data_IF_013372784928
#
_entry.id   IF_013372784928
#
_cell.length_a   1.000
_cell.length_b   1.000
_cell.length_c   1.000
_cell.angle_alpha   90.00
_cell.angle_beta   90.00
_cell.angle_gamma   90.00
#
_symmetry.space_group_name_H-M   'P 1'
#
loop_
_entity.id
_entity.type
_entity.pdbx_description
1 polymer ?
#
# COMPACT_ATOMS: atom_id res chain seq x y z
N UNK A 1 -18.93 -32.28 43.03
CA UNK A 1 -17.72 -31.45 43.00
C UNK A 1 -17.21 -30.95 41.07
N UNK A 2 -17.33 -30.10 40.65
CA UNK A 2 -17.06 -29.76 39.34
C UNK A 2 -16.37 -28.66 39.51
N UNK A 3 -14.90 -28.44 39.54
CA UNK A 3 -13.99 -27.11 39.04
C UNK A 3 -14.39 -27.07 37.76
N UNK A 4 -15.08 -25.76 37.29
CA UNK A 4 -14.71 -25.28 36.46
C UNK A 4 -13.29 -24.30 35.94
N UNK A 5 -12.32 -24.66 35.15
CA UNK A 5 -11.06 -23.81 35.04
C UNK A 5 -11.41 -22.73 33.77
N UNK A 6 -11.79 -22.14 34.22
CA UNK A 6 -11.51 -20.60 33.25
C UNK A 6 -10.35 -20.56 31.84
N UNK A 7 -10.33 -20.25 31.08
CA UNK A 7 -8.75 -19.97 30.52
C UNK A 7 -8.01 -18.75 30.99
N UNK A 8 -6.83 -18.69 31.57
CA UNK A 8 -6.19 -17.17 31.68
C UNK A 8 -6.05 -16.26 30.62
N UNK A 9 -6.32 -15.32 31.02
CA UNK A 9 -6.05 -14.06 30.27
C UNK A 9 -4.64 -14.08 30.03
N UNK A 10 -3.88 -14.51 29.70
CA UNK A 10 -2.58 -14.61 29.61
C UNK A 10 -1.56 -14.93 28.30
N UNK A 11 -2.77 -15.84 27.36
CA UNK A 11 -1.98 -15.90 26.09
C UNK A 11 -2.47 -15.35 24.99
N UNK A 12 -3.14 -14.13 25.46
CA UNK A 12 -3.17 -13.05 24.11
C UNK A 12 -1.75 -12.23 23.84
N UNK A 13 -1.19 -12.19 24.53
CA UNK A 13 0.42 -11.23 24.54
C UNK A 13 1.22 -11.99 23.61
N UNK A 14 1.19 -13.28 23.98
CA UNK A 14 2.05 -13.71 22.72
C UNK A 14 1.79 -14.28 21.44
N UNK A 15 0.59 -13.80 20.95
CA UNK A 15 0.08 -13.73 19.65
C UNK A 15 0.57 -12.38 18.74
N UNK A 16 0.44 -11.07 20.07
CA UNK A 16 1.21 -10.14 18.89
C UNK A 16 2.32 -10.01 19.08
N UNK A 17 3.05 -10.89 20.11
CA UNK A 17 4.91 -10.83 19.92
C UNK A 17 5.40 -10.80 18.80
N UNK A 18 5.03 -11.67 17.78
CA UNK A 18 5.86 -12.04 16.97
C UNK A 18 4.76 -11.67 15.42
N UNK A 19 3.77 -11.19 15.68
CA UNK A 19 2.84 -10.30 14.36
C UNK A 19 4.12 -9.54 13.43
N UNK A 20 3.86 -9.09 12.48
CA UNK A 20 5.01 -8.37 11.49
C UNK A 20 3.78 -8.24 10.44
N UNK A 21 2.78 -8.45 10.34
CA UNK A 21 1.68 -7.66 9.12
C UNK A 21 1.04 -6.84 9.87
N UNK A 22 0.79 -5.59 9.28
CA UNK A 22 -0.07 -4.57 10.25
C UNK A 22 0.75 -4.02 11.54
N UNK A 23 1.96 -4.16 11.44
CA UNK A 23 2.67 -3.52 12.12
C UNK A 23 3.67 -2.10 12.38
N UNK A 24 3.34 -1.03 12.49
CA UNK A 24 4.47 0.04 12.19
C UNK A 24 5.68 -0.24 11.84
N UNK A 25 6.49 0.34 10.93
CA UNK A 25 7.69 -0.01 10.34
C UNK A 25 9.20 0.64 11.73
N UNK A 26 8.79 1.73 12.62
CA UNK A 26 9.92 1.60 13.95
C UNK A 26 9.59 -0.03 14.80
N UNK A 27 8.44 -0.20 14.88
CA UNK A 27 7.88 -1.78 15.35
C UNK A 27 8.56 -2.46 15.60
N UNK A 28 8.68 -2.68 14.13
CA UNK A 28 9.37 -3.71 13.62
C UNK A 28 10.54 -3.89 13.43
N UNK A 29 11.60 -2.55 13.53
CA UNK A 29 13.00 -2.79 13.70
C UNK A 29 13.17 -3.08 15.34
N UNK A 30 13.83 -4.43 15.35
CA UNK A 30 15.05 -4.97 16.53
C UNK A 30 15.70 -4.02 17.13
N UNK A 31 15.13 -3.79 18.27
CA UNK A 31 15.98 -3.20 19.65
C UNK A 31 17.57 -3.48 19.12
N UNK A 32 18.32 -3.00 18.91
CA UNK A 32 19.75 -3.62 19.15
C UNK A 32 20.67 -3.82 18.03
N UNK A 33 20.30 -3.78 16.62
CA UNK A 33 21.40 -4.67 15.95
C UNK A 33 21.37 -3.58 14.57
N UNK A 34 22.40 -2.83 14.32
CA UNK A 34 22.74 -1.46 13.63
C UNK A 34 22.25 -2.00 12.13
N UNK A 35 22.12 -3.45 11.77
CA UNK A 35 22.24 -4.09 10.76
C UNK A 35 20.57 -3.94 9.92
N UNK A 36 19.89 -3.47 10.81
CA UNK A 36 18.38 -4.26 10.77
C UNK A 36 17.65 -3.09 10.29
N UNK A 37 18.09 -2.44 9.70
CA UNK A 37 17.02 -0.83 8.70
C UNK A 37 15.65 -1.35 8.22
N UNK A 38 15.84 -2.10 7.61
CA UNK A 38 14.71 -3.04 6.62
C UNK A 38 13.95 -4.17 7.45
N UNK A 39 12.86 -4.67 7.59
CA UNK A 39 11.90 -5.41 7.90
C UNK A 39 12.80 -6.80 7.19
N UNK A 40 12.33 -8.18 8.60
CA UNK A 40 13.50 -9.17 8.11
C UNK A 40 12.53 -9.86 6.60
N UNK A 41 10.77 -9.95 6.72
CA UNK A 41 10.29 -10.21 5.25
C UNK A 41 10.65 -9.82 4.37
N UNK A 42 10.69 -8.28 4.31
CA UNK A 42 10.77 -7.66 3.06
C UNK A 42 12.22 -8.35 2.49
N UNK A 43 13.68 -8.20 3.38
CA UNK A 43 14.59 -9.16 2.68
C UNK A 43 14.70 -10.83 2.88
N UNK A 44 14.28 -11.51 2.88
CA UNK A 44 13.66 -13.07 3.28
C UNK A 44 13.21 -13.31 1.14
N UNK A 45 12.14 -12.11 1.07
CA UNK A 45 10.87 -12.30 0.16
C UNK A 45 12.07 -11.93 -1.11
N UNK A 46 12.82 -10.56 -0.80
CA UNK A 46 13.19 -10.13 -1.89
C UNK A 46 14.53 -10.81 -2.18
N UNK A 47 15.42 -11.52 -1.37
CA UNK A 47 16.38 -12.74 -1.68
C UNK A 47 15.82 -13.55 -2.61
N UNK A 48 14.85 -14.20 -1.81
CA UNK A 48 14.56 -15.44 -2.68
C UNK A 48 13.68 -15.03 -4.05
N UNK A 49 12.74 -14.21 -4.47
CA UNK A 49 12.66 -13.26 -5.68
C UNK A 49 14.46 -13.13 -6.54
N UNK A 50 15.22 -12.76 -6.11
CA UNK A 50 16.51 -12.24 -6.66
C UNK A 50 17.04 -13.72 -7.50
N UNK A 51 17.33 -14.79 -6.19
CA UNK A 51 17.78 -16.19 -6.62
C UNK A 51 16.81 -16.98 -7.14
N UNK A 52 15.38 -16.92 -7.18
CA UNK A 52 14.87 -18.21 -7.74
C UNK A 52 13.83 -17.43 -8.54
N UNK A 53 13.62 -15.80 -8.67
CA UNK A 53 12.60 -15.61 -9.23
C UNK A 53 12.25 -15.52 -10.93
N UNK A 54 13.23 -16.17 -11.63
CA UNK A 54 13.36 -15.80 -13.20
C UNK A 54 12.49 -14.54 -13.70
N UNK A 55 13.52 -13.63 -13.16
CA UNK A 55 13.05 -12.56 -13.82
C UNK A 55 12.80 -11.92 -15.26
N UNK A 56 13.36 -12.89 -16.39
CA UNK A 56 13.51 -12.60 -17.64
C UNK A 56 11.64 -12.94 -18.16
N UNK A 57 10.73 -13.63 -17.08
CA UNK A 57 9.05 -14.00 -16.90
C UNK A 57 8.73 -12.65 -17.32
N UNK A 58 8.16 -12.31 -18.58
CA UNK A 58 6.76 -11.06 -18.89
C UNK A 58 5.92 -11.23 -17.88
N UNK A 59 5.68 -10.43 -17.51
CA UNK A 59 3.84 -10.36 -16.52
C UNK A 59 4.74 -10.73 -14.90
N UNK A 60 5.58 -11.35 -14.49
CA UNK A 60 6.09 -11.81 -13.42
C UNK A 60 5.79 -11.16 -12.13
N UNK A 61 5.34 -9.71 -12.50
CA UNK A 61 5.29 -8.92 -11.27
C UNK A 61 3.65 -7.89 -11.35
N UNK A 62 3.14 -8.41 -12.44
CA UNK A 62 1.94 -8.21 -12.63
C UNK A 62 0.09 -9.22 -12.64
N UNK A 63 1.20 -10.73 -11.79
CA UNK A 63 0.45 -11.58 -11.84
C UNK A 63 0.10 -11.96 -10.59
N UNK A 64 -1.11 -11.44 -9.84
CA UNK A 64 -1.43 -11.92 -8.31
C UNK A 64 -0.46 -13.65 -8.28
N UNK A 65 -0.14 -13.71 -6.91
CA UNK A 65 0.01 -15.39 -6.55
C UNK A 65 -1.60 -15.93 -6.16
N UNK A 66 -0.88 -17.33 -5.73
CA UNK A 66 -2.19 -17.73 -5.19
C UNK A 66 -2.53 -17.25 -3.69
N UNK A 67 -3.75 -16.53 -3.75
CA UNK A 67 -3.85 -16.15 -2.41
C UNK A 67 -4.32 -16.97 -1.29
N UNK A 68 -4.47 -18.43 -1.41
CA UNK A 68 -4.21 -19.14 -0.24
C UNK A 68 -2.87 -19.54 0.24
N UNK A 69 -1.80 -19.47 -0.47
CA UNK A 69 -0.60 -19.56 0.03
C UNK A 69 0.25 -18.74 0.82
N UNK A 70 -0.74 -17.15 -0.39
CA UNK A 70 -0.01 -15.87 0.47
C UNK A 70 -0.57 -15.68 1.87
N UNK A 71 -1.75 -15.98 2.17
CA UNK A 71 -2.60 -15.91 3.50
C UNK A 71 -2.22 -16.85 4.45
N UNK A 72 -1.67 -18.16 3.89
CA UNK A 72 -0.59 -19.03 4.57
C UNK A 72 0.24 -18.73 4.93
N UNK A 73 1.57 -18.27 4.07
CA UNK A 73 2.62 -17.63 4.39
C UNK A 73 2.38 -16.42 5.19
N UNK A 74 1.66 -15.46 5.31
CA UNK A 74 1.30 -14.79 5.72
C UNK A 74 1.27 -15.07 7.84
N UNK A 75 0.54 -15.60 7.53
CA UNK A 75 0.25 -16.31 9.03
C UNK A 75 1.10 -17.29 9.41
N UNK A 76 2.02 -17.44 8.64
CA UNK A 76 3.45 -18.34 9.63
C UNK A 76 4.01 -17.14 9.85
N UNK A 77 4.37 -16.04 8.92
CA UNK A 77 5.53 -15.24 9.34
C UNK A 77 5.13 -14.63 11.00
N UNK A 78 3.36 -13.87 11.03
CA UNK A 78 3.17 -13.75 12.43
C UNK A 78 3.35 -14.35 13.22
N UNK A 79 2.66 -15.49 13.57
CA UNK A 79 3.16 -16.62 14.10
C UNK A 79 4.81 -16.40 14.59
N UNK A 80 5.52 -16.19 13.90
CA UNK A 80 7.01 -16.40 14.01
C UNK A 80 7.88 -17.63 13.84
N UNK A 81 7.04 -18.21 12.92
CA UNK A 81 7.70 -19.83 12.37
C UNK A 81 8.65 -19.84 11.00
N UNK A 82 9.36 -20.42 11.43
CA UNK A 82 10.25 -20.52 10.07
C UNK A 82 9.98 -21.29 8.50
N UNK A 83 10.01 -19.79 8.10
CA UNK A 83 9.13 -20.67 6.41
C UNK A 83 10.37 -20.44 5.19
N UNK A 84 9.87 -22.16 4.62
CA UNK A 84 11.16 -21.76 3.77
C UNK A 84 10.77 -21.49 2.07
N UNK A 85 10.78 -20.67 1.88
CA UNK A 85 9.86 -19.95 0.39
C UNK A 85 10.00 -20.83 -0.46
N UNK A 86 11.67 -21.53 -0.72
CA UNK A 86 11.94 -22.62 -2.00
C UNK A 86 11.12 -23.52 -2.18
N UNK A 87 10.50 -24.00 -0.48
CA UNK A 87 9.50 -25.50 -0.85
C UNK A 87 8.15 -25.07 -0.76
N UNK A 88 7.65 -23.47 -0.20
CA UNK A 88 6.61 -23.10 0.64
C UNK A 88 5.93 -22.26 -0.52
N UNK A 89 6.15 -21.67 -1.22
CA UNK A 89 5.56 -20.70 -2.06
C UNK A 89 6.48 -20.87 -3.63
N UNK A 90 5.60 -20.26 -4.62
CA UNK A 90 6.07 -19.41 -5.75
C UNK A 90 6.15 -18.69 -6.11
N UNK A 91 6.53 -18.18 -7.38
CA UNK A 91 7.51 -16.76 -7.38
C UNK A 91 6.55 -15.84 -7.31
N UNK A 92 5.44 -15.41 -7.79
CA UNK A 92 3.97 -14.82 -8.13
C UNK A 92 3.49 -14.70 -6.62
N UNK A 93 3.86 -15.95 -5.70
CA UNK A 93 2.85 -15.25 -4.31
C UNK A 93 4.30 -14.80 -3.00
N UNK A 94 5.60 -15.05 -3.76
CA UNK A 94 6.51 -14.39 -2.87
C UNK A 94 6.26 -12.84 -2.82
N UNK A 95 6.12 -12.41 -4.55
CA UNK A 95 5.63 -10.98 -4.73
C UNK A 95 5.11 -10.37 -4.15
N UNK A 96 3.61 -11.47 -4.26
CA UNK A 96 2.19 -11.09 -4.02
C UNK A 96 2.67 -10.97 -2.34
N UNK A 97 3.05 -11.58 -1.59
CA UNK A 97 3.26 -11.45 -0.29
C UNK A 97 4.14 -10.05 0.40
N UNK A 98 5.32 -10.08 -0.93
CA UNK A 98 5.96 -8.34 -0.30
C UNK A 98 4.76 -7.22 -0.75
N UNK A 99 3.97 -7.26 -1.87
CA UNK A 99 3.37 -6.46 -2.14
C UNK A 99 2.22 -5.94 -0.72
N UNK A 100 1.57 -7.79 -0.67
CA UNK A 100 0.91 -7.22 0.61
C UNK A 100 1.12 -7.11 1.72
N UNK A 101 2.68 -7.05 2.28
CA UNK A 101 3.26 -6.40 3.24
C UNK A 101 3.53 -5.28 3.46
N UNK A 102 3.49 -4.54 2.25
CA UNK A 102 3.55 -2.70 1.96
C UNK A 102 2.39 -2.07 1.91
N UNK A 103 1.43 -3.19 2.04
CA UNK A 103 -0.24 -2.90 1.62
C UNK A 103 -1.03 -2.30 2.88
N UNK A 104 -0.36 -3.70 4.42
CA UNK A 104 -0.57 -3.39 5.52
C UNK A 104 -0.06 -2.39 6.30
N UNK A 105 0.62 -1.86 6.10
CA UNK A 105 1.40 -0.86 6.93
C UNK A 105 0.43 0.02 7.48
N UNK A 106 0.70 0.50 9.06
CA UNK A 106 -0.74 1.36 9.19
C UNK A 106 -0.56 2.63 8.77
N UNK A 107 0.52 3.11 8.17
CA UNK A 107 1.21 4.20 7.43
C UNK A 107 2.18 3.70 6.72
N UNK A 108 1.46 4.21 4.92
CA UNK A 108 2.72 3.89 3.47
C UNK A 108 3.74 4.44 4.06
N UNK A 109 4.97 3.34 3.68
CA UNK A 109 6.27 3.79 3.48
C UNK A 109 6.69 5.34 2.25
N UNK A 110 5.82 5.62 2.06
CA UNK A 110 5.68 7.54 1.93
C UNK A 110 4.70 7.97 2.80
N UNK A 111 5.03 9.01 3.85
CA UNK A 111 4.01 9.06 4.60
C UNK A 111 3.10 10.26 4.33
N UNK A 112 2.03 10.27 4.33
CA UNK A 112 1.12 11.26 3.64
C UNK A 112 1.40 12.31 3.78
N UNK A 113 2.09 13.24 4.63
CA UNK A 113 2.74 14.72 4.65
C UNK A 113 3.63 14.89 3.53
N UNK A 114 4.57 13.94 3.34
CA UNK A 114 5.22 14.04 1.84
C UNK A 114 4.28 13.64 0.94
N UNK A 115 3.43 12.75 0.96
CA UNK A 115 2.70 12.59 -0.55
C UNK A 115 1.70 13.89 -1.33
N UNK A 116 1.84 14.41 -0.41
CA UNK A 116 1.28 15.81 -0.35
C UNK A 116 1.67 16.60 -1.50
N UNK A 117 3.24 16.73 -0.94
CA UNK A 117 4.66 17.78 -1.38
C UNK A 117 5.09 17.18 -2.32
N UNK A 118 4.66 15.70 -2.59
CA UNK A 118 5.44 14.90 -4.21
C UNK A 118 4.16 14.87 -4.95
N UNK A 119 3.21 14.84 -4.74
CA UNK A 119 2.33 15.65 -5.78
C UNK A 119 2.35 17.03 -6.58
N UNK A 120 2.23 17.77 -5.40
CA UNK A 120 2.42 19.42 -6.15
C UNK A 120 3.84 19.18 -6.73
N UNK A 121 4.74 18.73 -6.10
CA UNK A 121 6.57 18.92 -7.38
C UNK A 121 5.86 18.11 -8.18
N UNK A 122 5.17 17.49 -8.63
CA UNK A 122 4.78 16.50 -9.79
C UNK A 122 4.05 17.32 -11.29
N UNK A 123 3.13 18.25 -10.03
CA UNK A 123 2.13 19.43 -11.28
C UNK A 123 2.70 20.31 -12.00
N UNK A 124 4.22 21.04 -11.25
CA UNK A 124 4.29 22.42 -11.23
C UNK A 124 5.92 22.36 -12.04
N UNK A 125 6.44 21.48 -12.64
CA UNK A 125 7.77 21.53 -12.87
C UNK A 125 7.92 20.63 -14.23
N UNK A 126 8.24 21.85 -14.94
CA UNK A 126 8.56 21.29 -16.68
C UNK A 126 10.47 21.44 -16.31
N UNK A 127 10.89 21.30 -15.21
CA UNK A 127 12.66 21.26 -15.30
C UNK A 127 12.87 20.36 -14.78
N UNK A 128 13.79 19.00 -14.97
CA UNK A 128 14.06 17.74 -14.66
C UNK A 128 14.75 18.15 -13.46
N UNK A 129 16.11 18.91 -13.57
CA UNK A 129 17.31 19.25 -12.71
C UNK A 129 16.46 19.76 -11.16
N UNK A 130 15.14 20.54 -11.32
CA UNK A 130 14.72 21.35 -10.19
C UNK A 130 13.90 19.93 -9.46
N UNK A 131 13.14 19.50 -10.48
CA UNK A 131 12.22 18.02 -9.59
C UNK A 131 13.28 17.25 -8.89
N UNK A 132 14.35 17.24 -9.57
CA UNK A 132 15.51 15.65 -8.89
C UNK A 132 15.73 16.59 -7.47
N UNK A 133 16.01 17.90 -7.62
CA UNK A 133 16.62 18.67 -6.39
C UNK A 133 15.51 18.46 -5.13
N UNK A 134 14.49 18.90 -5.30
CA UNK A 134 13.08 18.95 -4.26
C UNK A 134 12.88 17.37 -4.23
N UNK A 135 12.76 16.33 -4.65
CA UNK A 135 12.62 15.05 -4.62
C UNK A 135 13.81 14.51 -3.28
N UNK A 136 15.05 14.87 -3.84
CA UNK A 136 15.76 14.48 -3.13
C UNK A 136 15.60 15.42 -1.47
N UNK A 137 15.40 16.41 -1.14
CA UNK A 137 15.59 16.70 -0.29
C UNK A 137 14.07 16.33 0.46
N UNK A 138 12.78 16.08 -0.22
CA UNK A 138 11.75 15.78 0.61
C UNK A 138 11.98 14.07 0.87
N UNK A 139 13.19 12.90 0.23
CA UNK A 139 13.33 12.03 0.59
C UNK A 139 14.43 11.83 2.09
N UNK A 140 14.96 12.86 1.99
CA UNK A 140 15.47 13.40 3.45
C UNK A 140 14.45 13.98 4.71
N UNK A 141 13.65 13.90 4.35
CA UNK A 141 12.36 14.14 5.33
C UNK A 141 11.72 12.81 5.99
N UNK A 142 12.16 11.58 5.11
CA UNK A 142 11.38 10.77 5.15
C UNK A 142 12.02 10.25 6.89
N UNK A 143 11.36 9.37 7.81
CA UNK A 143 11.87 8.17 9.00
C UNK A 143 12.82 7.59 8.37
N UNK A 144 13.96 7.23 9.33
CA UNK A 144 15.13 6.56 8.60
C UNK A 144 14.86 5.21 8.13
N UNK A 145 13.62 4.56 9.25
CA UNK A 145 13.33 3.29 8.67
C UNK A 145 12.66 2.95 7.17
N UNK A 146 11.55 4.49 6.98
CA UNK A 146 10.70 4.16 5.48
C UNK A 146 12.00 4.92 5.07
N UNK A 147 13.16 5.32 5.02
CA UNK A 147 13.97 5.70 3.85
C UNK A 147 14.64 4.35 3.64
N UNK A 148 15.25 4.13 4.86
CA UNK A 148 16.00 2.37 4.49
C UNK A 148 15.35 1.72 3.72
N UNK A 149 13.72 1.41 4.06
CA UNK A 149 13.02 0.47 3.46
C UNK A 149 12.46 1.04 1.99
N UNK A 150 12.82 1.80 1.91
CA UNK A 150 12.31 2.96 -0.19
C UNK A 150 13.31 2.50 -0.30
N UNK A 151 14.49 2.63 0.11
CA UNK A 151 16.28 2.57 -0.85
C UNK A 151 16.23 0.99 -0.98
N UNK A 152 15.99 0.11 -0.06
CA UNK A 152 15.86 -1.25 -0.35
C UNK A 152 14.99 -1.69 -1.50
N UNK A 153 14.03 -1.03 -1.72
CA UNK A 153 13.36 -2.10 -2.39
C UNK A 153 13.62 -0.94 -3.81
N UNK A 154 13.83 0.10 -4.06
CA UNK A 154 13.83 0.86 -4.43
C UNK A 154 15.51 0.23 -5.66
N UNK A 155 16.19 0.30 -4.86
CA UNK A 155 17.57 -0.66 -5.31
C UNK A 155 17.07 -2.37 -6.32
N UNK A 156 16.25 -3.22 -5.02
CA UNK A 156 15.73 -4.21 -5.69
C UNK A 156 15.10 -3.82 -7.39
N UNK A 157 14.46 -3.40 -7.19
CA UNK A 157 13.60 -2.80 -8.26
C UNK A 157 14.46 -2.27 -10.03
N UNK A 158 15.10 -1.09 -8.88
CA UNK A 158 16.53 -0.70 -9.90
C UNK A 158 17.21 -1.62 -10.97
N UNK A 159 17.78 -2.64 -9.87
CA UNK A 159 18.17 -3.96 -10.55
C UNK A 159 17.58 -4.73 -11.25
N UNK A 160 16.60 -5.43 -11.07
CA UNK A 160 15.47 -5.63 -12.02
C UNK A 160 15.58 -5.06 -13.48
N UNK A 161 15.17 -3.63 -13.50
CA UNK A 161 15.29 -2.81 -14.82
C UNK A 161 16.24 -3.23 -15.38
N UNK A 162 16.96 -2.94 -14.63
CA UNK A 162 18.79 -2.84 -15.10
C UNK A 162 19.27 -4.01 -15.80
N UNK A 163 18.84 -5.08 -15.45
CA UNK A 163 19.23 -6.82 -16.16
C UNK A 163 18.20 -7.56 -17.06
N UNK A 164 17.08 -6.36 -17.37
CA UNK A 164 15.60 -7.14 -17.64
C UNK A 164 15.15 -6.39 -18.52
N UNK A 165 15.86 -4.84 -19.02
CA UNK A 165 15.29 -3.92 -19.56
C UNK A 165 14.31 -4.04 -21.00
N UNK A 166 14.17 -5.38 -21.69
CA UNK A 166 13.56 -5.98 -22.46
C UNK A 166 11.85 -5.95 -21.67
N UNK A 167 11.99 -6.56 -20.91
CA UNK A 167 10.72 -6.77 -20.33
C UNK A 167 10.23 -6.41 -19.12
N UNK A 168 11.26 -5.48 -18.31
CA UNK A 168 10.88 -4.76 -16.73
C UNK A 168 11.32 -3.70 -17.58
N UNK A 169 10.72 -2.53 -17.50
CA UNK A 169 11.07 -1.24 -17.24
C UNK A 169 11.09 -0.50 -15.98
N UNK A 170 11.62 0.75 -15.72
CA UNK A 170 11.55 1.24 -14.12
C UNK A 170 10.20 1.94 -14.04
N UNK A 171 9.74 1.93 -15.63
CA UNK A 171 7.88 2.85 -15.61
C UNK A 171 6.96 1.68 -15.52
N UNK A 172 7.42 0.32 -15.58
CA UNK A 172 6.48 -0.62 -15.62
C UNK A 172 6.49 -1.64 -14.06
N UNK A 173 7.71 -1.60 -13.81
CA UNK A 173 7.86 -2.05 -12.23
C UNK A 173 7.30 -0.72 -11.25
N UNK A 174 7.59 0.53 -11.58
CA UNK A 174 6.77 1.53 -10.57
C UNK A 174 5.39 1.58 -10.97
N UNK A 175 4.87 1.27 -11.82
CA UNK A 175 3.33 1.16 -12.32
C UNK A 175 2.66 0.00 -11.38
N UNK A 176 3.51 -1.04 -10.79
CA UNK A 176 3.04 -2.16 -10.09
C UNK A 176 3.24 -1.85 -8.89
N UNK A 177 4.32 -1.26 -8.32
CA UNK A 177 4.81 -0.90 -7.06
C UNK A 177 4.53 0.37 -6.17
N UNK A 178 4.44 1.18 -7.32
CA UNK A 178 4.50 2.71 -6.52
C UNK A 178 2.52 2.48 -5.92
N UNK A 179 1.86 1.85 -6.36
CA UNK A 179 0.52 2.27 -5.36
C UNK A 179 0.91 1.41 -3.73
N UNK A 180 1.28 0.48 -3.65
CA UNK A 180 1.74 -0.37 -2.79
C UNK A 180 2.36 0.43 -1.46
N UNK A 181 3.16 1.47 -2.20
CA UNK A 181 3.85 2.05 -1.65
C UNK A 181 4.06 3.60 -0.97
N UNK A 182 2.53 4.34 -1.71
CA UNK A 182 1.99 5.32 -1.56
C UNK A 182 0.64 5.06 -0.79
N UNK A 183 0.32 3.67 -0.56
CA UNK A 183 -1.64 3.47 -0.32
C UNK A 183 -2.49 4.72 -1.67
N UNK A 184 -2.26 4.08 -2.74
CA UNK A 184 -3.23 4.74 -3.81
C UNK A 184 -3.82 3.60 -3.89
N UNK A 185 -5.44 3.59 -3.55
CA UNK A 185 -6.12 2.12 -3.64
C UNK A 185 -7.53 2.67 -3.96
N UNK A 186 -8.08 3.25 -5.32
CA UNK A 186 -8.69 3.07 -6.27
C UNK A 186 -10.35 3.90 -6.51
N UNK A 187 -10.26 5.48 -6.50
CA UNK A 187 -11.09 6.17 -6.40
C UNK A 187 -11.30 6.59 -8.00
N UNK A 188 -11.55 7.05 -8.64
CA UNK A 188 -11.77 7.91 -10.20
C UNK A 188 -11.02 9.40 -9.73
N UNK A 189 -10.71 10.12 -8.70
CA UNK A 189 -9.82 10.96 -8.35
C UNK A 189 -8.42 10.39 -8.37
N UNK A 190 -8.22 9.25 -7.93
CA UNK A 190 -6.96 8.42 -7.79
C UNK A 190 -6.14 7.59 -9.41
N UNK A 191 -6.79 7.43 -10.40
CA UNK A 191 -6.33 7.66 -11.63
C UNK A 191 -5.39 8.44 -11.85
N UNK A 192 -5.48 9.96 -11.69
CA UNK A 192 -4.09 11.07 -12.02
C UNK A 192 -3.57 10.84 -11.27
N UNK A 193 -3.66 10.44 -9.74
CA UNK A 193 -2.86 10.72 -8.71
C UNK A 193 -1.71 9.12 -9.11
N UNK A 194 -2.36 7.51 -9.15
CA UNK A 194 -2.08 6.80 -9.34
C UNK A 194 -0.75 6.94 -10.93
N UNK A 195 -0.97 7.54 -11.67
CA UNK A 195 0.16 8.28 -12.38
C UNK A 195 0.93 9.21 -12.03
N UNK A 196 0.73 10.26 -11.24
CA UNK A 196 1.86 10.67 -10.67
C UNK A 196 2.94 9.91 -10.12
N UNK A 197 2.05 8.90 -8.66
CA UNK A 197 2.84 8.34 -8.37
C UNK A 197 3.64 7.19 -8.80
N UNK A 198 3.42 6.69 -10.23
CA UNK A 198 3.69 5.94 -11.16
C UNK A 198 4.97 6.90 -11.37
N UNK A 199 4.78 7.54 -11.99
CA UNK A 199 6.21 8.02 -12.45
C UNK A 199 6.84 8.92 -11.74
N UNK A 200 6.58 9.15 -10.07
CA UNK A 200 7.96 9.78 -9.03
C UNK A 200 8.47 8.80 -9.34
N UNK A 201 7.45 7.51 -8.70
CA UNK A 201 8.14 6.39 -8.43
C UNK A 201 9.28 5.43 -9.78
N UNK A 202 8.64 5.59 -10.79
CA UNK A 202 9.78 5.82 -11.65
C UNK A 202 10.90 6.40 -12.14
N UNK A 203 11.24 8.11 -11.94
CA UNK A 203 12.15 8.55 -11.44
C UNK A 203 13.21 8.29 -10.10
N UNK A 204 12.85 7.68 -9.52
CA UNK A 204 13.14 7.03 -8.19
C UNK A 204 14.53 6.00 -8.74
N UNK A 205 13.43 5.30 -9.38
CA UNK A 205 14.38 3.77 -9.87
C UNK A 205 14.98 4.35 -11.45
N UNK A 206 15.21 5.16 -12.16
CA UNK A 206 15.94 5.24 -12.99
C UNK A 206 17.07 6.21 -12.56
N UNK A 207 16.98 6.89 -11.09
CA UNK A 207 18.06 7.64 -10.94
C UNK A 207 18.69 7.04 -9.76
N UNK A 208 18.12 6.25 -9.44
CA UNK A 208 18.57 5.20 -7.86
C UNK A 208 19.90 5.96 -7.11
N UNK A 209 21.34 5.55 -8.30
CA UNK A 209 22.21 5.88 -7.29
C UNK A 209 22.55 7.38 -7.35
N UNK A 210 21.99 8.49 -8.02
CA UNK A 210 21.76 9.36 -7.65
C UNK A 210 20.81 10.16 -6.63
N UNK A 211 20.01 9.54 -6.26
CA UNK A 211 19.49 9.59 -4.89
C UNK A 211 19.85 8.94 -3.58
N UNK A 212 20.23 7.90 -3.93
CA UNK A 212 20.68 6.96 -2.72
C UNK A 212 22.39 6.60 -2.49
N UNK A 213 23.33 6.41 -3.52
CA UNK A 213 24.22 6.49 -3.17
C UNK A 213 25.22 7.33 -3.50
N UNK A 214 25.01 8.38 -4.03
CA UNK A 214 25.66 10.04 -3.69
C UNK A 214 25.56 10.78 -2.67
N UNK A 215 25.29 10.22 -1.48
CA UNK A 215 24.85 10.38 -0.22
C UNK A 215 26.29 11.03 0.64
N UNK A 216 27.02 10.94 0.22
CA UNK A 216 28.68 10.73 0.70
C UNK A 216 28.81 12.13 0.18
N UNK A 217 28.66 12.60 -0.76
CA UNK A 217 29.82 13.53 -2.06
C UNK A 217 29.25 15.17 -1.90
N UNK A 218 27.93 15.34 -1.14
CA UNK A 218 26.86 16.32 -1.46
C UNK A 218 26.68 17.43 -0.49
N UNK A 219 27.86 17.61 0.71
CA UNK A 219 27.78 17.84 1.29
C UNK A 219 28.43 19.44 1.85
N UNK A 220 28.44 19.98 0.68
CA UNK A 220 28.85 21.38 0.81
C UNK A 220 28.01 22.67 0.46
N UNK A 221 26.65 22.37 -0.30
CA UNK A 221 25.79 23.28 -0.48
C UNK A 221 25.20 23.87 0.10
N UNK A 222 25.43 24.12 1.51
CA UNK A 222 24.41 24.46 2.89
C UNK A 222 23.24 25.59 2.20
N UNK A 223 23.44 26.83 1.37
CA UNK A 223 22.70 27.68 0.83
C UNK A 223 21.55 27.07 -0.22
N UNK A 224 21.38 26.41 -0.83
CA UNK A 224 20.22 25.66 -1.27
C UNK A 224 19.38 24.94 -0.63
N UNK A 225 19.93 24.15 0.43
CA UNK A 225 19.03 23.34 0.98
C UNK A 225 17.73 24.21 2.10
N UNK A 226 18.82 25.18 2.52
CA UNK A 226 17.91 26.12 3.59
C UNK A 226 16.81 26.87 2.94
N UNK A 227 17.14 27.12 1.85
CA UNK A 227 15.60 28.08 0.82
C UNK A 227 14.62 27.00 0.51
N UNK A 228 15.09 25.78 0.31
CA UNK A 228 14.12 24.59 0.28
C UNK A 228 13.26 23.98 1.67
N UNK A 229 13.93 24.11 2.70
CA UNK A 229 13.84 23.72 3.92
C UNK A 229 12.27 24.89 4.19
N UNK A 230 13.16 26.12 4.29
CA UNK A 230 12.34 27.08 4.89
C UNK A 230 11.07 27.37 3.49
N UNK A 231 10.82 26.57 2.31
CA UNK A 231 9.47 26.73 1.61
C UNK A 231 8.53 25.00 2.05
N UNK A 232 8.98 24.41 2.43
CA UNK A 232 8.65 23.01 2.82
C UNK A 232 8.43 23.24 3.94
N UNK A 233 8.73 24.16 4.93
CA UNK A 233 8.18 24.11 6.55
C UNK A 233 7.21 25.14 6.15
N UNK A 234 7.25 25.84 5.52
CA UNK A 234 6.45 26.94 5.21
C UNK A 234 5.12 25.90 4.91
N UNK A 235 5.07 25.15 3.78
CA UNK A 235 3.74 24.44 3.17
C UNK A 235 3.14 23.64 4.42
N UNK A 236 4.12 23.08 5.59
CA UNK A 236 3.96 21.97 6.55
C UNK A 236 3.07 23.06 8.00
N UNK A 237 3.52 23.90 7.74
CA UNK A 237 2.60 25.01 8.97
C UNK A 237 1.79 25.39 8.63
N UNK A 238 1.30 25.19 7.23
CA UNK A 238 0.14 26.31 6.39
C UNK A 238 -0.79 24.86 6.59
N UNK A 239 -0.49 23.82 6.88
CA UNK A 239 -1.64 22.07 6.99
C UNK A 239 -1.87 22.71 7.87
N UNK A 240 -0.69 22.69 9.29
CA UNK A 240 -1.27 22.68 10.98
C UNK A 240 -2.29 23.85 11.05
N UNK A 241 -2.48 24.93 10.84
CA UNK A 241 -3.50 25.74 10.87
C UNK A 241 -4.48 25.50 10.15
N UNK A 242 -4.36 24.74 9.04
CA UNK A 242 -5.86 24.40 8.48
C UNK A 242 -6.64 23.05 9.30
N UNK A 243 -5.67 22.11 9.79
CA UNK A 243 -6.24 21.64 10.64
C UNK A 243 -6.88 22.03 11.95
N UNK A 244 -6.18 22.79 12.74
CA UNK A 244 -6.39 23.35 13.69
C UNK A 244 -7.67 24.02 13.81
N UNK A 245 -8.31 25.25 12.46
CA UNK A 245 -9.32 25.89 12.12
C UNK A 245 -10.65 24.79 12.07
N UNK A 246 -10.18 23.73 11.23
CA UNK A 246 -11.21 22.48 11.26
C UNK A 246 -11.92 21.78 13.09
N UNK A 247 -11.23 22.43 13.84
CA UNK A 247 -11.91 21.63 14.85
C UNK A 247 -12.43 22.61 15.96
N UNK A 248 -12.27 23.62 15.73
CA UNK A 248 -12.42 24.91 16.78
C UNK A 248 -14.13 24.90 16.42
N UNK A 249 -14.68 24.59 15.30
CA UNK A 249 -16.25 24.96 15.04
C UNK A 249 -16.96 23.83 16.08
N UNK A 250 -16.94 24.34 17.48
CA UNK A 250 -18.51 23.74 18.30
C UNK A 250 -19.95 24.39 17.73
N UNK A 251 -20.93 23.48 17.84
CA UNK A 251 -21.97 23.44 17.83
C UNK A 251 -22.50 24.04 18.71
N UNK A 252 -23.30 25.69 18.42
CA UNK A 252 -24.21 26.09 18.88
C UNK A 252 -25.42 25.66 18.91
N UNK A 253 -26.30 25.68 20.07
CA UNK A 253 -27.72 24.94 20.08
C UNK A 253 -28.77 26.40 20.54
N UNK A 254 -29.82 26.11 20.69
CA UNK A 254 -31.01 26.65 20.90
C UNK A 254 -31.61 27.50 20.28
N UNK A 255 -32.97 27.42 20.13
CA UNK A 255 -34.06 27.12 20.39
C UNK A 255 -35.46 27.53 19.23
N UNK A 256 -36.77 27.33 19.25
CA UNK A 256 -37.85 27.31 18.86
C UNK A 256 -38.63 28.95 18.25
N UNK A 257 -39.67 29.26 17.16
CA UNK A 257 -41.10 28.32 17.60
C UNK A 257 -41.61 29.18 16.55
N UNK A 258 -43.15 29.16 15.95
CA UNK A 258 -43.94 28.27 15.08
C UNK A 258 -44.66 28.50 13.91
N UNK A 259 -45.75 27.46 13.39
CA UNK A 259 -47.02 27.28 13.34
C UNK A 259 -47.36 27.47 11.33
N UNK A 260 -47.24 27.35 10.44
CA UNK A 260 -48.82 27.05 10.59
C UNK A 260 -49.23 25.44 9.26
N UNK A 261 -49.80 24.50 9.28
CA UNK A 261 -50.16 23.43 7.99
C UNK A 261 -51.54 23.79 7.32
N UNK A 262 -51.42 23.03 6.45
CA UNK A 262 -52.85 22.71 6.16
C UNK A 262 -52.37 21.18 5.56
N UNK A 263 -52.64 20.23 6.46
CA UNK A 263 -53.89 18.88 5.99
C UNK A 263 -53.84 18.02 4.92
N UNK A 264 -53.46 16.97 5.03
CA UNK A 264 -54.25 15.75 4.73
C UNK A 264 -54.37 14.95 3.59
N UNK A 265 -54.21 13.90 3.41
CA UNK A 265 -54.68 12.75 3.19
C UNK A 265 -53.79 11.54 3.51
N UNK A 266 -54.67 10.86 4.72
CA UNK A 266 -53.69 9.67 4.48
C UNK A 266 -54.73 8.48 3.75
N UNK A 267 -53.63 7.38 3.33
CA UNK A 267 -53.70 5.94 4.11
C UNK A 267 -53.38 5.28 3.39
N UNK A 268 -52.23 3.54 4.72
CA UNK A 268 -51.71 2.97 4.59
C UNK A 268 -51.93 1.71 3.46
N UNK A 269 -50.18 1.30 3.10
CA UNK A 269 -49.91 -0.02 3.57
C UNK A 269 -51.53 -1.15 3.22
N UNK A 270 -51.54 -2.16 2.24
CA UNK A 270 -52.01 -3.81 2.08
C UNK A 270 -51.77 -4.35 1.30
N UNK A 271 -50.87 -5.17 1.00
CA UNK A 271 -51.02 -6.77 1.01
C UNK A 271 -51.16 -6.97 -0.37
N UNK A 272 -50.05 -7.69 -1.25
CA UNK A 272 -50.66 -9.58 -2.14
C UNK A 272 -51.51 -9.89 -3.36
N UNK A 273 -50.65 -10.24 -3.96
CA UNK A 273 -51.10 -11.07 -4.65
C UNK A 273 -51.91 -11.54 -5.99
N UNK A 274 -51.60 -11.98 -7.75
CA UNK A 274 -52.52 -12.25 -8.22
C UNK A 274 -51.70 -11.64 -9.57
N UNK A 275 -51.50 -12.17 -10.82
CA UNK A 275 -51.27 -13.31 -11.70
C UNK A 275 -51.12 -13.36 -13.12
N UNK A 276 -50.34 -14.00 -13.95
CA UNK A 276 -50.80 -14.55 -15.02
C UNK A 276 -49.93 -13.46 -15.93
N UNK A 277 -48.85 -14.14 -17.06
CA UNK A 277 -49.12 -15.32 -18.18
C UNK A 277 -48.01 -15.63 -18.82
N UNK A 278 -47.71 -16.93 -18.59
CA UNK A 278 -47.70 -18.04 -19.77
C UNK A 278 -46.51 -17.62 -21.02
N UNK A 279 -45.79 -18.05 -21.28
CA UNK A 279 -45.36 -19.08 -22.59
C UNK A 279 -44.91 -20.59 -22.04
N UNK A 280 -45.58 -21.18 -22.89
CA UNK A 280 -45.53 -22.65 -22.83
C UNK A 280 -44.52 -23.72 -23.26
N UNK A 281 -43.64 -24.63 -22.81
CA UNK A 281 -42.84 -25.14 -23.40
C UNK A 281 -43.65 -26.83 -24.00
N UNK A 282 -43.00 -27.45 -24.86
CA UNK A 282 -43.74 -28.71 -25.31
C UNK A 282 -41.97 -29.38 -25.29
N UNK A 283 -42.07 -30.56 -24.46
CA UNK A 283 -41.17 -31.77 -24.43
C UNK A 283 -41.71 -32.45 -25.34
N UNK A 284 -41.00 -34.08 -25.88
CA UNK A 284 -40.17 -34.72 -25.34
C UNK A 284 -39.19 -35.91 -25.76
N UNK A 285 -38.30 -36.53 -25.92
CA UNK A 285 -37.89 -37.93 -26.38
C UNK A 285 -38.11 -38.59 -27.30
N UNK A 286 -37.09 -39.41 -27.73
CA UNK A 286 -36.74 -40.27 -28.28
C UNK A 286 -35.62 -41.63 -27.64
N UNK A 287 -35.78 -42.56 -26.92
CA UNK A 287 -34.80 -43.44 -26.84
C UNK A 287 -33.95 -44.50 -27.71
N UNK A 288 -32.73 -44.47 -27.52
CA UNK A 288 -31.82 -45.30 -28.22
C UNK A 288 -31.70 -46.74 -27.40
N UNK A 289 -31.80 -47.51 -27.97
CA UNK A 289 -31.63 -49.22 -27.20
C UNK A 289 -30.18 -49.71 -28.10
N UNK A 290 -30.09 -50.10 -27.09
CA UNK A 290 -28.52 -51.67 -27.17
C UNK A 290 -28.86 -52.46 -27.67
N UNK A 291 -28.52 -53.57 -28.86
CA UNK A 291 -28.36 -54.48 -28.65
C UNK A 291 -27.16 -54.73 -30.01
N UNK A 292 -26.06 -56.07 -29.68
CA UNK A 292 -25.37 -56.59 -30.50
C UNK A 292 -24.07 -55.85 -31.05
#
# INVERSE_FOLDING_TARGET
>A
MRKSSSPSLSNCNSVLANKIFGIPLDELQQEGQPDNEVPFIVRHVVDYIEEHGGLEQEGLFQVNGNAETVEWLRQRYDNGEDVDLVKEADVPSAISLLRFFLQELPEPVIPGSLHIHLMQLSQDYNNEDEFGRKLRFLLQQLPPVNYSLLKFLCKFLANVASHHEEIWSASSLAAVFGPDVFHIYTDVEDLKEQEIVSRIMAGLLENYYEFFENEEEDFSSTNDLSSITEQINDLLEEEEDIKLEQSEELPEDGTEKPVERPAVVHLDVTGSISDSRSVTASTSDEPNKFKS
#
